data_IF_594807330671
#
_entry.id   IF_594807330671
#
_cell.length_a   1.000
_cell.length_b   1.000
_cell.length_c   1.000
_cell.angle_alpha   90.00
_cell.angle_beta   90.00
_cell.angle_gamma   90.00
#
_symmetry.space_group_name_H-M   'P 1'
#
loop_
_entity.id
_entity.type
_entity.pdbx_description
1 polymer ?
#
# COMPACT_ATOMS: atom_id res chain seq x y z
N UNK A 1 -41.95 0.43 -5.28
CA UNK A 1 -41.81 1.65 -4.80
C UNK A 1 -39.96 1.82 -5.10
N UNK A 2 -40.26 2.45 -6.63
CA UNK A 2 -39.18 2.58 -7.21
C UNK A 2 -38.45 4.18 -7.40
N UNK A 3 -37.32 4.52 -6.96
CA UNK A 3 -37.03 6.00 -6.55
C UNK A 3 -36.40 6.23 -8.06
N UNK A 4 -37.13 7.47 -8.40
CA UNK A 4 -36.87 8.31 -9.21
C UNK A 4 -35.31 8.92 -9.98
N UNK A 5 -35.29 8.60 -10.74
CA UNK A 5 -33.44 9.01 -11.65
C UNK A 5 -33.63 10.60 -11.93
N UNK A 6 -32.79 11.26 -11.84
CA UNK A 6 -32.95 12.67 -11.78
C UNK A 6 -32.38 12.78 -13.45
N UNK A 7 -33.47 13.53 -13.72
CA UNK A 7 -33.28 13.60 -15.48
C UNK A 7 -32.34 14.61 -15.65
N UNK A 8 -31.49 14.98 -16.51
CA UNK A 8 -30.44 15.44 -16.90
C UNK A 8 -30.92 17.27 -17.57
N UNK A 9 -31.25 17.83 -17.28
CA UNK A 9 -31.76 19.12 -18.38
C UNK A 9 -30.98 19.23 -19.66
N UNK A 10 -32.16 18.76 -20.40
CA UNK A 10 -31.70 19.27 -21.71
C UNK A 10 -32.41 20.15 -22.01
N UNK A 11 -31.03 21.09 -22.46
CA UNK A 11 -31.48 22.12 -22.98
C UNK A 11 -32.67 22.32 -24.54
N UNK A 12 -33.90 22.72 -24.52
CA UNK A 12 -34.91 22.91 -25.63
C UNK A 12 -34.05 24.04 -26.45
N UNK A 13 -33.42 23.52 -27.50
CA UNK A 13 -33.68 24.50 -28.46
C UNK A 13 -34.45 24.39 -29.53
N UNK A 14 -35.37 25.45 -29.76
CA UNK A 14 -36.20 25.40 -31.19
C UNK A 14 -35.88 24.99 -32.41
N UNK A 15 -36.64 23.69 -33.12
CA UNK A 15 -35.98 23.28 -34.36
C UNK A 15 -35.98 24.62 -35.09
N UNK A 16 -36.51 25.93 -35.47
CA UNK A 16 -36.08 27.22 -35.93
C UNK A 16 -34.63 27.35 -36.07
N UNK A 17 -34.42 27.45 -34.62
CA UNK A 17 -32.80 28.34 -34.26
C UNK A 17 -31.64 27.14 -34.61
N UNK A 18 -31.92 25.89 -34.65
CA UNK A 18 -31.08 24.39 -35.00
C UNK A 18 -31.23 24.62 -36.59
N UNK A 19 -32.03 24.78 -37.50
CA UNK A 19 -31.98 25.10 -38.93
C UNK A 19 -31.42 26.13 -39.02
N UNK A 20 -30.47 27.08 -38.79
CA UNK A 20 -29.95 28.38 -38.76
C UNK A 20 -28.80 28.36 -38.59
N UNK A 21 -27.85 29.12 -39.27
CA UNK A 21 -26.58 29.04 -39.47
C UNK A 21 -25.87 29.30 -38.33
N UNK A 22 -26.25 29.98 -37.39
CA UNK A 22 -26.20 30.24 -36.34
C UNK A 22 -25.56 29.41 -34.78
N UNK A 23 -26.63 28.38 -35.17
CA UNK A 23 -26.61 27.21 -34.69
C UNK A 23 -25.62 26.19 -34.72
N UNK A 24 -25.08 26.30 -36.06
CA UNK A 24 -23.61 25.63 -36.09
C UNK A 24 -22.45 25.16 -35.37
N UNK A 25 -22.27 26.75 -35.02
CA UNK A 25 -20.85 26.57 -34.22
C UNK A 25 -20.94 25.91 -32.97
N UNK A 26 -22.46 26.20 -31.99
CA UNK A 26 -23.07 25.74 -31.03
C UNK A 26 -22.81 23.96 -31.19
N UNK A 27 -23.33 23.40 -31.89
CA UNK A 27 -23.42 21.96 -31.92
C UNK A 27 -22.02 21.68 -32.20
N UNK A 28 -21.01 22.33 -33.17
CA UNK A 28 -19.78 21.78 -33.15
C UNK A 28 -19.09 21.83 -31.62
N UNK A 29 -19.32 22.63 -30.98
CA UNK A 29 -18.46 22.72 -29.72
C UNK A 29 -19.41 21.98 -29.00
N UNK A 30 -20.55 21.95 -28.73
CA UNK A 30 -21.28 20.48 -28.27
C UNK A 30 -20.13 19.33 -28.34
N UNK A 31 -20.39 18.95 -29.42
CA UNK A 31 -19.56 17.62 -30.30
C UNK A 31 -18.21 17.83 -29.50
N UNK A 32 -17.79 18.39 -29.26
CA UNK A 32 -16.20 18.74 -29.30
C UNK A 32 -15.86 18.63 -27.67
N UNK A 33 -16.72 18.85 -27.05
CA UNK A 33 -16.94 18.95 -25.65
C UNK A 33 -17.01 17.77 -25.04
N UNK A 34 -18.25 16.76 -25.53
CA UNK A 34 -18.55 15.26 -25.71
C UNK A 34 -17.37 14.62 -25.87
N UNK A 35 -16.66 14.91 -27.11
CA UNK A 35 -15.69 13.93 -27.53
C UNK A 35 -14.32 14.44 -26.57
N UNK A 36 -14.03 15.70 -26.01
CA UNK A 36 -13.11 16.19 -24.91
C UNK A 36 -12.77 15.28 -23.57
N UNK A 37 -14.54 14.83 -23.18
CA UNK A 37 -14.96 14.57 -21.72
C UNK A 37 -15.06 12.91 -21.79
N UNK A 38 -15.23 12.16 -22.89
CA UNK A 38 -15.07 11.13 -23.12
C UNK A 38 -13.66 10.56 -23.11
N UNK A 39 -12.95 10.97 -23.81
CA UNK A 39 -11.11 11.03 -23.86
C UNK A 39 -10.39 11.14 -22.62
N UNK A 40 -11.00 12.29 -21.91
CA UNK A 40 -10.65 12.54 -20.38
C UNK A 40 -10.78 11.14 -19.20
N UNK A 41 -12.28 11.01 -19.64
CA UNK A 41 -13.04 9.41 -18.83
C UNK A 41 -11.87 8.16 -19.26
N UNK A 42 -11.66 7.93 -20.49
CA UNK A 42 -10.64 7.50 -20.58
C UNK A 42 -9.04 7.24 -20.16
N UNK A 43 -8.87 8.38 -19.57
CA UNK A 43 -7.60 8.44 -19.74
C UNK A 43 -7.05 8.53 -17.69
N UNK A 44 -8.52 8.52 -16.74
CA UNK A 44 -8.83 8.01 -15.35
C UNK A 44 -8.22 6.55 -15.48
N UNK A 45 -7.36 6.46 -14.60
CA UNK A 45 -7.11 5.03 -13.92
C UNK A 45 -8.24 3.86 -14.04
N UNK A 46 -8.78 3.14 -14.34
CA UNK A 46 -9.64 2.70 -14.74
C UNK A 46 -9.75 1.85 -13.04
N UNK A 47 -11.15 1.78 -12.93
CA UNK A 47 -11.54 1.05 -11.71
C UNK A 47 -10.89 -0.22 -11.10
N UNK A 48 -10.13 -0.45 -10.64
CA UNK A 48 -9.87 -2.61 -10.27
C UNK A 48 -10.79 -3.19 -10.57
N UNK A 49 -10.21 -4.41 -12.00
CA UNK A 49 -11.21 -4.99 -12.49
C UNK A 49 -11.42 -6.24 -11.00
N UNK A 50 -12.83 -6.96 -11.32
CA UNK A 50 -12.96 -7.91 -10.18
C UNK A 50 -12.20 -8.74 -10.43
N UNK A 51 -11.36 -8.99 -11.38
CA UNK A 51 -10.11 -10.14 -11.54
C UNK A 51 -9.32 -9.53 -10.70
N UNK A 52 -8.83 -8.80 -10.59
CA UNK A 52 -8.09 -8.06 -9.86
C UNK A 52 -8.35 -8.21 -8.10
N UNK A 53 -9.54 -7.55 -8.17
CA UNK A 53 -10.04 -7.93 -6.55
C UNK A 53 -9.89 -9.08 -6.28
N UNK A 54 -10.18 -10.35 -7.20
CA UNK A 54 -10.23 -11.33 -6.92
C UNK A 54 -8.38 -12.51 -6.56
N UNK A 55 -7.85 -11.98 -7.22
CA UNK A 55 -6.61 -11.67 -6.83
C UNK A 55 -5.84 -11.67 -5.88
N UNK A 56 -6.42 -10.59 -5.03
CA UNK A 56 -6.23 -10.35 -3.54
C UNK A 56 -6.61 -11.00 -2.66
N UNK A 57 -7.52 -12.18 -2.71
CA UNK A 57 -7.99 -13.13 -1.65
C UNK A 57 -7.11 -14.34 -1.99
N UNK A 58 -6.02 -14.66 -2.47
CA UNK A 58 -4.77 -15.13 -2.01
C UNK A 58 -4.68 -15.19 -0.81
N UNK A 59 -4.62 -16.59 0.32
CA UNK A 59 -4.43 -16.66 1.63
C UNK A 59 -3.17 -16.74 1.28
N UNK A 60 -2.19 -15.41 1.61
CA UNK A 60 -0.81 -15.50 2.04
C UNK A 60 -1.58 -16.28 3.46
N UNK A 61 -0.22 -17.06 3.58
CA UNK A 61 0.04 -17.70 4.66
C UNK A 61 0.89 -16.55 5.96
N UNK A 62 -0.21 -16.01 6.60
CA UNK A 62 0.34 -14.53 6.83
C UNK A 62 1.27 -14.88 8.03
N UNK A 63 3.18 -14.93 7.82
CA UNK A 63 3.87 -14.77 8.93
C UNK A 63 3.30 -13.86 10.17
N UNK A 64 2.78 -14.29 11.26
CA UNK A 64 2.50 -13.38 12.60
C UNK A 64 3.45 -12.55 12.85
N UNK A 65 3.47 -11.32 12.47
CA UNK A 65 4.19 -10.44 12.94
C UNK A 65 4.18 -9.96 14.37
N UNK A 66 3.03 -9.86 14.82
CA UNK A 66 3.20 -9.69 16.09
C UNK A 66 3.75 -10.86 16.79
N UNK A 67 3.60 -12.00 16.64
CA UNK A 67 4.31 -13.14 17.57
C UNK A 67 5.86 -12.97 17.24
N UNK A 68 6.07 -12.67 15.68
CA UNK A 68 7.77 -12.32 15.85
C UNK A 68 8.36 -11.53 16.50
N UNK A 69 7.59 -10.28 16.55
CA UNK A 69 7.88 -9.38 17.36
C UNK A 69 8.01 -9.46 19.02
N UNK A 70 7.11 -10.22 19.11
CA UNK A 70 6.72 -10.51 20.67
C UNK A 70 8.13 -11.29 21.18
N UNK A 71 8.24 -12.28 20.26
CA UNK A 71 9.45 -13.39 20.76
C UNK A 71 11.07 -12.24 20.93
N UNK A 72 11.32 -11.11 19.80
CA UNK A 72 12.36 -10.88 19.50
C UNK A 72 12.19 -9.30 21.02
N UNK A 73 11.02 -9.19 21.33
CA UNK A 73 11.73 -8.09 22.74
C UNK A 73 11.64 -9.45 23.88
N UNK A 74 10.98 -10.10 23.85
CA UNK A 74 11.14 -11.18 24.94
C UNK A 74 12.46 -12.08 24.86
N UNK A 75 13.34 -12.09 23.80
CA UNK A 75 14.70 -12.47 23.73
C UNK A 75 15.79 -11.61 23.95
N UNK A 76 15.52 -10.76 23.71
CA UNK A 76 16.22 -9.12 24.00
C UNK A 76 15.92 -8.76 25.32
N UNK A 77 14.72 -9.53 26.44
CA UNK A 77 14.41 -8.63 27.69
C UNK A 77 15.72 -10.11 28.21
N UNK A 78 15.61 -11.28 27.67
CA UNK A 78 16.41 -12.87 28.24
C UNK A 78 17.71 -12.37 27.86
N UNK A 79 18.09 -11.75 27.12
CA UNK A 79 19.83 -12.02 26.78
C UNK A 79 20.12 -11.20 27.78
N UNK A 80 19.57 -9.81 27.68
CA UNK A 80 19.77 -8.87 29.22
C UNK A 80 19.74 -9.18 30.58
N UNK A 81 18.96 -9.92 30.84
CA UNK A 81 18.59 -10.42 32.38
C UNK A 81 19.67 -11.61 32.54
N UNK A 82 20.23 -12.30 31.55
CA UNK A 82 20.95 -13.38 31.61
C UNK A 82 22.22 -12.78 31.66
N UNK A 83 22.80 -11.42 30.70
CA UNK A 83 24.17 -10.74 30.79
C UNK A 83 23.74 -9.40 30.56
N UNK A 84 24.05 -8.86 31.85
CA UNK A 84 23.45 -7.44 31.25
C UNK A 84 24.76 -6.10 30.48
N UNK A 85 25.54 -7.08 30.39
CA UNK A 85 26.75 -6.73 29.35
C UNK A 85 26.73 -7.03 27.90
N UNK A 86 25.81 -8.30 28.16
CA UNK A 86 25.46 -8.39 26.30
C UNK A 86 24.75 -6.86 25.72
N UNK A 87 25.73 -7.41 24.05
CA UNK A 87 25.55 -6.56 23.56
C UNK A 87 23.74 -6.71 22.53
N UNK A 88 22.70 -5.68 22.22
CA UNK A 88 21.92 -6.23 22.23
C UNK A 88 21.65 -6.44 21.06
N UNK A 89 21.28 -7.67 20.19
CA UNK A 89 20.89 -8.24 18.94
C UNK A 89 20.02 -7.03 18.32
N UNK A 90 20.62 -6.96 17.12
CA UNK A 90 19.66 -6.16 16.14
C UNK A 90 18.44 -7.18 15.78
N UNK A 91 16.94 -6.25 15.28
CA UNK A 91 16.20 -7.02 14.66
C UNK A 91 16.64 -7.97 13.61
N UNK A 92 17.24 -6.79 12.65
CA UNK A 92 17.54 -7.95 11.26
C UNK A 92 18.09 -9.07 11.49
N UNK A 93 19.31 -9.43 12.55
CA UNK A 93 20.06 -10.34 13.03
C UNK A 93 19.22 -10.87 13.37
N UNK A 94 18.37 -11.02 14.19
CA UNK A 94 17.04 -11.64 14.70
C UNK A 94 16.51 -12.34 13.70
N UNK A 95 15.78 -11.89 12.73
CA UNK A 95 14.91 -12.00 11.78
C UNK A 95 15.61 -13.35 10.67
N UNK A 96 17.18 -13.27 10.65
CA UNK A 96 17.51 -13.58 9.86
C UNK A 96 18.00 -15.10 10.27
N UNK A 97 18.06 -15.51 11.72
CA UNK A 97 18.21 -16.43 12.99
C UNK A 97 16.88 -17.15 13.16
N UNK A 98 15.77 -16.16 13.66
CA UNK A 98 14.27 -17.27 13.71
C UNK A 98 13.90 -17.72 12.61
N UNK A 99 13.15 -18.70 13.53
CA UNK A 99 12.62 -20.20 12.61
C UNK A 99 11.59 -19.62 12.43
N UNK A 100 11.24 -19.30 10.68
CA UNK A 100 9.51 -19.34 10.93
C UNK A 100 8.71 -20.41 11.04
N UNK A 101 7.50 -20.28 11.02
CA UNK A 101 6.54 -21.88 10.83
C UNK A 101 6.53 -22.14 9.14
N UNK A 102 7.12 -21.41 8.42
CA UNK A 102 7.36 -21.32 6.90
C UNK A 102 8.19 -21.09 6.72
N UNK A 103 9.06 -21.91 5.76
CA UNK A 103 9.78 -21.57 4.96
C UNK A 103 10.15 -20.03 4.29
N UNK A 104 10.43 -18.99 4.74
CA UNK A 104 11.27 -17.91 4.42
C UNK A 104 12.25 -17.66 3.70
N UNK A 105 12.74 -17.13 2.32
CA UNK A 105 13.57 -16.43 2.38
C UNK A 105 13.76 -15.39 2.29
N UNK A 106 15.56 -15.19 2.11
CA UNK A 106 16.23 -13.61 2.45
C UNK A 106 15.15 -12.88 2.37
N UNK A 107 15.01 -12.80 1.02
CA UNK A 107 13.93 -11.77 0.39
C UNK A 107 12.69 -11.10 1.27
N UNK A 108 11.58 -12.39 1.68
CA UNK A 108 10.83 -12.27 2.44
C UNK A 108 11.10 -11.39 3.82
N UNK A 109 12.44 -12.49 4.44
CA UNK A 109 12.57 -12.10 5.96
C UNK A 109 12.70 -10.04 5.78
N UNK A 110 13.62 -9.71 4.31
CA UNK A 110 13.94 -8.40 4.46
C UNK A 110 12.26 -7.14 4.05
N UNK A 111 11.91 -8.44 3.41
CA UNK A 111 10.14 -7.68 3.53
C UNK A 111 9.62 -7.64 5.04
N UNK A 112 9.82 -8.32 5.41
CA UNK A 112 9.00 -8.54 6.72
C UNK A 112 9.71 -7.67 7.83
N UNK A 113 11.39 -7.43 7.64
CA UNK A 113 12.10 -6.51 8.86
C UNK A 113 10.56 -4.91 8.16
N UNK A 114 11.06 -4.53 6.96
CA UNK A 114 10.27 -3.01 6.71
C UNK A 114 8.81 -2.92 6.88
N UNK A 115 8.09 -4.44 7.18
CA UNK A 115 6.71 -4.18 7.38
C UNK A 115 7.02 -4.12 9.40
N UNK A 116 7.61 -4.82 9.60
CA UNK A 116 7.59 -4.73 11.61
C UNK A 116 7.84 -3.74 11.97
N UNK A 117 8.90 -2.80 11.17
CA UNK A 117 9.73 -1.41 11.70
C UNK A 117 8.60 -0.48 10.96
N UNK A 118 7.59 -0.65 10.48
CA UNK A 118 6.64 0.48 9.67
C UNK A 118 5.67 -0.07 10.72
N UNK A 119 5.58 -0.76 10.84
CA UNK A 119 3.65 -0.99 11.57
C UNK A 119 4.02 -0.92 13.21
N UNK A 120 5.52 -0.96 13.68
CA UNK A 120 5.54 -1.14 15.25
C UNK A 120 6.99 -0.16 15.53
N UNK A 121 7.11 0.94 14.38
CA UNK A 121 7.79 2.34 14.51
C UNK A 121 7.68 2.66 15.74
N UNK A 122 6.71 2.47 16.81
CA UNK A 122 6.55 3.21 18.11
C UNK A 122 7.57 2.63 19.46
N UNK A 123 7.35 0.71 18.95
CA UNK A 123 8.26 0.37 19.72
C UNK A 123 9.53 0.14 19.05
N UNK A 124 10.21 0.54 18.16
CA UNK A 124 11.20 -0.07 18.35
C UNK A 124 12.22 1.76 17.95
N UNK A 125 13.56 1.44 18.13
CA UNK A 125 14.67 2.67 18.26
C UNK A 125 15.31 2.55 16.78
N UNK A 126 15.28 2.93 16.05
CA UNK A 126 16.11 3.01 14.81
C UNK A 126 16.84 4.02 15.13
N UNK A 127 18.45 3.45 15.19
CA UNK A 127 19.77 3.86 15.32
C UNK A 127 20.58 4.54 14.15
N UNK A 128 21.25 5.80 14.21
CA UNK A 128 22.28 5.78 12.92
C UNK A 128 23.66 5.05 12.80
N UNK A 129 23.42 3.89 13.76
CA UNK A 129 24.38 2.79 12.92
C UNK A 129 23.59 2.21 12.40
N UNK A 130 24.66 1.74 11.10
CA UNK A 130 24.62 0.94 9.76
C UNK A 130 24.98 -0.89 9.59
N UNK A 131 24.30 -1.49 9.90
CA UNK A 131 24.72 -2.63 9.76
C UNK A 131 25.19 -2.97 8.22
N UNK A 132 26.13 -3.88 7.52
CA UNK A 132 26.21 -4.79 6.99
C UNK A 132 26.29 -5.80 6.50
N UNK A 133 25.23 -6.72 5.75
CA UNK A 133 24.46 -7.99 5.81
C UNK A 133 25.03 -8.34 4.82
N UNK A 134 25.92 -9.18 4.12
CA UNK A 134 26.39 -9.76 2.89
C UNK A 134 26.79 -7.98 2.17
N UNK A 135 25.78 -8.02 1.35
CA UNK A 135 25.81 -6.91 0.54
C UNK A 135 25.05 -5.66 0.29
N UNK A 136 24.08 -6.41 1.64
CA UNK A 136 23.23 -4.69 1.94
C UNK A 136 23.72 -4.31 3.29
N UNK A 137 23.66 -2.64 3.06
CA UNK A 137 23.68 -2.37 4.65
C UNK A 137 21.72 -1.95 5.09
N UNK A 138 21.84 -1.90 6.06
CA UNK A 138 20.46 -1.70 7.07
C UNK A 138 20.98 -1.29 8.53
N UNK A 139 19.97 -0.22 8.35
CA UNK A 139 20.08 0.57 9.72
C UNK A 139 19.74 -0.86 10.84
N UNK A 140 20.31 -0.90 12.06
CA UNK A 140 20.41 -1.14 13.75
C UNK A 140 19.05 -0.96 13.83
N UNK A 141 18.86 -1.62 14.73
CA UNK A 141 17.35 -1.52 14.94
C UNK A 141 16.92 -2.26 16.55
N UNK A 142 16.86 -1.61 17.15
CA UNK A 142 16.38 -2.31 18.66
C UNK A 142 15.07 -1.66 19.25
N UNK A 143 14.76 -2.72 20.20
CA UNK A 143 13.54 -2.40 20.87
C UNK A 143 13.18 -1.29 21.57
N UNK A 144 12.43 -0.34 21.98
CA UNK A 144 12.42 0.56 23.21
C UNK A 144 12.62 -0.04 24.21
N UNK A 145 13.63 0.66 25.13
CA UNK A 145 13.63 0.11 26.73
C UNK A 145 12.62 1.10 27.51
#
# INVERSE_FOLDING_TARGET
MELEGTTPTSFKLSLNFLNSDEARPIILKVIKNLQYRETIRSNEAGAFSEEDLTSQAMYQESINLEETVGDYIQAQTEAIWKDPTAEPEDLFSFLMRYSFRREVNEEERTTLFCQIVSLYESQFRITDEFGVYKNYEYARIYPMQ
#
